data_IF_053876248000
#
_entry.id   IF_053876248000
#
_cell.length_a   1.000
_cell.length_b   1.000
_cell.length_c   1.000
_cell.angle_alpha   90.00
_cell.angle_beta   90.00
_cell.angle_gamma   90.00
#
_symmetry.space_group_name_H-M   'P 1'
#
loop_
_entity.id
_entity.type
_entity.pdbx_description
1 polymer ?
#
# COMPACT_ATOMS: atom_id res chain seq x y z
N UNK A 1 32.06 12.60 -44.93
CA UNK A 1 32.59 12.19 -43.92
C UNK A 1 31.94 12.67 -42.83
N UNK A 2 30.32 11.93 -42.48
CA UNK A 2 29.37 12.13 -41.30
C UNK A 2 30.18 11.45 -39.74
N UNK A 3 30.48 12.42 -38.94
CA UNK A 3 29.97 12.11 -37.81
C UNK A 3 29.01 12.47 -37.01
N UNK A 4 27.88 11.77 -36.66
CA UNK A 4 26.73 12.11 -36.21
C UNK A 4 27.20 12.35 -34.38
N UNK A 5 27.16 13.14 -33.91
CA UNK A 5 27.04 13.58 -33.07
C UNK A 5 26.36 12.85 -31.62
N UNK A 6 27.12 12.25 -30.59
CA UNK A 6 26.97 11.05 -29.74
C UNK A 6 25.27 11.36 -29.24
N UNK A 7 24.54 10.41 -29.35
CA UNK A 7 23.50 10.30 -28.39
C UNK A 7 23.86 9.99 -27.23
N UNK A 8 23.55 11.39 -26.24
CA UNK A 8 23.35 11.97 -24.97
C UNK A 8 22.08 10.82 -24.57
N UNK A 9 22.86 9.51 -23.88
CA UNK A 9 21.53 9.02 -23.16
C UNK A 9 21.22 9.59 -22.23
N UNK A 10 19.89 9.70 -22.28
CA UNK A 10 18.74 9.49 -20.93
C UNK A 10 19.25 8.40 -20.59
N UNK A 11 19.73 8.82 -19.03
CA UNK A 11 20.38 8.16 -18.16
C UNK A 11 19.05 8.24 -17.28
N UNK A 12 17.74 7.53 -17.53
CA UNK A 12 16.71 7.50 -16.43
C UNK A 12 17.49 6.44 -15.19
N UNK A 13 18.06 7.17 -14.43
CA UNK A 13 18.50 7.39 -12.95
C UNK A 13 16.92 6.01 -12.55
N UNK A 14 17.28 5.18 -12.71
CA UNK A 14 16.24 3.87 -11.94
C UNK A 14 16.40 4.28 -11.22
N UNK A 15 15.80 4.97 -9.99
CA UNK A 15 15.79 4.78 -8.73
C UNK A 15 15.26 3.27 -8.53
N UNK A 16 16.17 2.63 -8.03
CA UNK A 16 15.80 1.33 -7.79
C UNK A 16 15.32 1.42 -6.43
N UNK A 17 13.68 1.43 -6.63
CA UNK A 17 12.85 1.62 -5.21
C UNK A 17 13.19 -0.01 -4.71
N UNK A 18 14.13 -0.40 -3.93
CA UNK A 18 14.30 -1.64 -3.57
C UNK A 18 13.16 -2.03 -3.02
N UNK A 19 11.93 -3.17 -3.38
CA UNK A 19 11.18 -3.43 -2.69
C UNK A 19 11.42 -4.44 -1.10
N UNK A 20 11.11 -3.42 -0.31
CA UNK A 20 11.28 -4.08 1.39
C UNK A 20 10.21 -4.58 1.59
N UNK A 21 9.82 -5.80 1.71
CA UNK A 21 8.63 -6.77 2.58
C UNK A 21 8.98 -6.44 3.94
N UNK A 22 7.70 -6.56 4.28
CA UNK A 22 7.75 -6.13 5.68
C UNK A 22 7.02 -7.57 6.04
N UNK A 23 6.92 -8.57 6.72
CA UNK A 23 6.30 -9.44 7.42
C UNK A 23 5.45 -8.71 8.47
N UNK A 24 3.90 -8.90 8.59
CA UNK A 24 2.93 -8.07 9.49
C UNK A 24 2.50 -9.51 10.39
N UNK A 25 3.00 -9.40 11.66
CA UNK A 25 2.36 -10.39 12.53
C UNK A 25 1.29 -10.25 13.34
N UNK A 26 -0.08 -10.80 12.72
CA UNK A 26 -1.19 -10.74 13.41
C UNK A 26 -1.17 -11.35 14.88
N UNK A 27 -1.19 -11.40 16.16
CA UNK A 27 -2.23 -11.27 16.96
C UNK A 27 -3.67 -11.29 17.39
N UNK A 28 -3.83 -12.45 17.36
CA UNK A 28 -5.20 -12.76 17.79
C UNK A 28 -5.44 -13.15 18.94
N UNK A 29 -6.59 -13.05 19.64
CA UNK A 29 -6.69 -13.69 20.63
C UNK A 29 -7.53 -15.24 19.83
N UNK A 30 -7.63 -16.67 21.02
CA UNK A 30 -8.00 -17.67 20.25
C UNK A 30 -9.54 -17.69 20.01
N UNK A 31 -9.93 -17.87 18.59
CA UNK A 31 -10.96 -17.86 18.26
C UNK A 31 -11.72 -16.80 17.41
N UNK A 32 -10.61 -15.27 17.38
CA UNK A 32 -11.24 -14.10 16.34
C UNK A 32 -11.36 -14.66 15.12
N UNK A 33 -12.08 -14.33 14.02
CA UNK A 33 -11.97 -14.13 13.18
C UNK A 33 -11.47 -13.47 12.71
N UNK A 34 -10.71 -13.60 11.39
CA UNK A 34 -10.41 -11.86 10.75
C UNK A 34 -11.55 -11.31 10.21
N UNK A 35 -11.40 -10.37 10.05
CA UNK A 35 -12.21 -9.23 9.66
C UNK A 35 -12.42 -9.09 8.58
N UNK A 36 -13.33 -9.63 7.45
CA UNK A 36 -13.99 -9.44 6.15
C UNK A 36 -13.95 -7.53 5.49
N UNK A 37 -13.77 -7.22 4.26
CA UNK A 37 -13.80 -6.33 4.22
C UNK A 37 -15.02 -6.05 3.76
N UNK A 38 -15.96 -6.34 3.88
CA UNK A 38 -17.83 -6.55 3.63
C UNK A 38 -18.27 -5.80 5.34
N UNK A 39 -17.61 -6.31 6.56
CA UNK A 39 -17.82 -5.73 7.90
C UNK A 39 -17.40 -4.43 7.84
N UNK A 40 -16.90 -3.92 6.88
CA UNK A 40 -16.68 -2.16 7.23
C UNK A 40 -17.50 -1.54 6.16
N UNK A 41 -18.18 -0.59 6.02
CA UNK A 41 -18.68 0.84 5.30
C UNK A 41 -17.82 1.66 5.04
N UNK A 42 -17.82 2.26 4.06
CA UNK A 42 -16.25 2.88 3.48
C UNK A 42 -16.95 4.44 3.40
N UNK A 43 -16.66 5.32 4.75
CA UNK A 43 -17.25 6.01 4.97
C UNK A 43 -16.21 7.30 3.83
N UNK A 44 -14.94 7.76 4.26
CA UNK A 44 -13.94 8.89 3.52
C UNK A 44 -12.74 8.50 3.64
N UNK A 45 -12.13 8.88 2.71
CA UNK A 45 -10.51 9.19 2.40
C UNK A 45 -10.22 10.04 3.35
N UNK A 46 -9.40 9.67 4.13
CA UNK A 46 -8.92 10.48 5.27
C UNK A 46 -7.35 11.48 4.34
N UNK A 47 -6.43 10.50 3.62
CA UNK A 47 -5.23 10.88 3.21
C UNK A 47 -4.65 9.88 2.65
N UNK A 48 -3.74 10.57 1.64
CA UNK A 48 -2.54 9.36 1.08
C UNK A 48 -0.99 9.33 1.39
N UNK A 49 -0.04 8.89 2.57
CA UNK A 49 1.17 9.41 2.90
C UNK A 49 2.09 8.35 3.33
N UNK A 50 2.99 8.36 3.94
CA UNK A 50 4.06 7.43 4.72
C UNK A 50 3.03 6.38 4.86
N UNK A 51 2.09 6.17 5.24
CA UNK A 51 0.64 5.59 5.94
C UNK A 51 0.33 4.67 4.71
N UNK A 52 0.71 4.39 3.42
CA UNK A 52 -0.35 4.43 2.46
C UNK A 52 -1.61 5.24 2.69
N UNK A 53 -2.66 4.33 1.26
CA UNK A 53 -3.96 4.73 1.53
C UNK A 53 -4.56 4.94 2.48
N UNK A 54 -5.22 5.92 3.65
CA UNK A 54 -6.18 5.99 4.65
C UNK A 54 -7.93 6.12 4.36
N UNK A 55 -8.28 5.08 5.15
CA UNK A 55 -10.03 4.92 5.03
C UNK A 55 -10.55 5.01 6.29
N UNK A 56 -11.35 5.91 6.81
CA UNK A 56 -12.11 5.99 7.40
C UNK A 56 -13.74 4.90 7.07
N UNK A 57 -13.65 3.82 7.97
CA UNK A 57 -14.68 3.13 7.76
C UNK A 57 -15.53 2.88 8.91
N UNK A 58 -16.58 2.79 8.82
CA UNK A 58 -17.35 2.34 10.11
C UNK A 58 -18.02 0.47 9.88
N UNK A 59 -17.49 0.05 11.30
CA UNK A 59 -18.12 -1.24 11.32
C UNK A 59 -19.66 -1.77 10.96
N UNK A 60 -19.92 -2.47 10.47
CA UNK A 60 -21.54 -2.65 9.77
C UNK A 60 -22.11 -3.94 10.57
N UNK A 61 -20.91 -4.69 10.55
CA UNK A 61 -21.28 -6.72 11.06
C UNK A 61 -19.74 -7.00 11.64
N UNK A 62 -20.20 -8.05 12.25
CA UNK A 62 -18.90 -9.02 12.92
C UNK A 62 -19.07 -8.65 14.35
N UNK A 63 -18.79 -9.67 14.71
CA UNK A 63 -18.46 -9.68 16.62
C UNK A 63 -17.80 -8.09 16.89
N UNK A 64 -17.47 -7.40 17.90
CA UNK A 64 -16.97 -6.73 18.31
C UNK A 64 -15.80 -7.76 19.55
N UNK A 65 -14.54 -7.19 19.53
CA UNK A 65 -14.07 -8.07 19.75
C UNK A 65 -13.71 -8.72 21.44
#
# INVERSE_FOLDING_TARGET
>A
MDEPMGEEEINPQTEEVSIKEIAITHHVKEGHEKADPSQFELLKVLGQGSFGKVFLVKKISGSDA
#
